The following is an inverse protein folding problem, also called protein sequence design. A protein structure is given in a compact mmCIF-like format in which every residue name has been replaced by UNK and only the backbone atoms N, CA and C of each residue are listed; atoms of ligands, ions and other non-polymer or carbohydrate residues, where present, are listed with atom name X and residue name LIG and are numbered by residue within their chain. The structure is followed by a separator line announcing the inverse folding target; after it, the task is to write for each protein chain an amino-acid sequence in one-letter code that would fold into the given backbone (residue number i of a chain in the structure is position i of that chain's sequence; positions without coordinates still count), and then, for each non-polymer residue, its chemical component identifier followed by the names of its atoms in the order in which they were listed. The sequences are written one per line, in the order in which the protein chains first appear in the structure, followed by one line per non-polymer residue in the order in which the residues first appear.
data_IF_721350149753
#
_entry.id   IF_721350149753
#
_cell.length_a   1.000
_cell.length_b   1.000
_cell.length_c   1.000
_cell.angle_alpha   90.00
_cell.angle_beta   90.00
_cell.angle_gamma   90.00
#
_symmetry.space_group_name_H-M   'P 1'
#
loop_
_entity.id
_entity.type
_entity.pdbx_description
1 polymer ?
#
# COMPACT_ATOMS: atom_id res chain seq x y z
N UNK A 1 -0.23 -5.11 23.00
CA UNK A 1 -1.49 -5.92 22.17
C UNK A 1 -1.16 -7.17 21.41
N UNK A 2 -1.84 -8.21 21.23
CA UNK A 2 -2.15 -9.33 20.41
C UNK A 2 -2.45 -8.69 19.32
N UNK A 3 -1.61 -9.23 18.29
CA UNK A 3 -2.02 -9.05 16.90
C UNK A 3 -3.09 -9.43 15.94
N UNK A 4 -4.10 -9.24 15.58
CA UNK A 4 -5.17 -10.03 14.95
C UNK A 4 -4.83 -10.91 13.77
N UNK A 5 -3.56 -10.72 12.97
CA UNK A 5 -2.90 -11.24 11.91
C UNK A 5 -1.47 -11.68 12.71
N UNK A 6 -1.24 -12.98 13.00
CA UNK A 6 0.39 -12.81 13.10
C UNK A 6 1.10 -14.01 12.06
N UNK A 7 2.00 -13.93 11.60
CA UNK A 7 2.94 -14.47 9.89
C UNK A 7 3.78 -14.71 10.97
N UNK A 8 4.47 -16.53 10.46
CA UNK A 8 5.84 -16.60 10.71
C UNK A 8 5.92 -17.44 9.88
N UNK A 9 7.71 -16.74 9.67
CA UNK A 9 8.49 -17.91 8.86
C UNK A 9 8.07 -18.28 7.17
N UNK A 10 6.49 -17.51 6.90
CA UNK A 10 5.92 -18.09 5.75
C UNK A 10 6.33 -18.01 4.62
N UNK A 11 6.38 -19.41 3.88
CA UNK A 11 7.12 -19.34 2.35
C UNK A 11 6.05 -20.12 1.34
N UNK A 12 6.41 -19.70 0.26
CA UNK A 12 5.30 -20.10 -0.55
C UNK A 12 6.33 -20.71 -1.52
N UNK A 13 6.54 -22.19 -2.22
CA UNK A 13 7.02 -22.51 -3.52
C UNK A 13 5.85 -23.49 -4.35
N UNK A 14 5.72 -22.33 -5.64
CA UNK A 14 4.75 -23.24 -6.71
C UNK A 14 5.42 -24.54 -7.17
N UNK A 15 4.62 -25.42 -7.82
CA UNK A 15 4.77 -26.51 -8.31
C UNK A 15 5.83 -26.04 -9.40
N UNK A 16 6.03 -24.76 -10.18
CA UNK A 16 6.75 -24.31 -10.95
C UNK A 16 8.14 -24.20 -10.60
N UNK A 17 8.52 -24.41 -9.55
CA UNK A 17 10.05 -24.17 -8.36
C UNK A 17 10.27 -23.27 -8.15
N UNK A 18 8.69 -21.71 -8.74
CA UNK A 18 8.66 -20.52 -8.25
C UNK A 18 8.47 -19.93 -6.91
N UNK A 19 9.35 -19.25 -5.82
CA UNK A 19 9.58 -18.97 -4.80
C UNK A 19 8.85 -17.21 -4.80
N UNK A 20 7.47 -17.77 -4.51
CA UNK A 20 6.25 -16.38 -4.32
C UNK A 20 6.65 -15.97 -2.91
N UNK A 21 6.86 -16.72 -1.83
CA UNK A 21 7.29 -15.89 -0.66
C UNK A 21 8.64 -16.40 0.18
N UNK A 22 9.39 -15.95 0.77
CA UNK A 22 10.78 -16.49 1.11
C UNK A 22 10.85 -15.85 2.93
N UNK A 23 10.29 -16.78 3.75
CA UNK A 23 10.06 -16.60 5.31
C UNK A 23 9.71 -14.98 5.50
N UNK A 24 8.43 -15.13 5.13
CA UNK A 24 7.80 -13.54 5.43
C UNK A 24 7.66 -13.85 7.34
N UNK A 25 8.21 -12.70 7.93
CA UNK A 25 7.29 -12.37 9.41
C UNK A 25 6.44 -11.05 9.45
N UNK A 26 5.56 -10.82 9.71
CA UNK A 26 4.28 -9.54 9.86
C UNK A 26 3.55 -9.87 10.78
N UNK A 27 3.20 -9.00 11.32
CA UNK A 27 1.94 -9.22 12.81
C UNK A 27 1.16 -7.55 12.31
N UNK A 28 0.32 -7.74 12.07
CA UNK A 28 -0.83 -6.61 11.78
C UNK A 28 -2.05 -6.73 12.95
N UNK A 29 -2.09 -5.59 13.64
CA UNK A 29 -2.78 -4.84 14.88
C UNK A 29 -4.15 -4.83 14.87
N UNK A 30 -4.90 -4.80 15.73
CA UNK A 30 -6.01 -4.92 15.17
C UNK A 30 -6.84 -3.31 14.99
N UNK A 31 -7.38 -3.18 14.06
CA UNK A 31 -8.14 -1.99 14.12
C UNK A 31 -6.93 -0.70 13.35
N UNK A 32 -6.01 -1.11 12.59
CA UNK A 32 -5.42 -0.06 11.55
C UNK A 32 -5.95 -0.67 10.01
N UNK A 33 -4.95 0.12 9.85
CA UNK A 33 -5.33 0.45 8.13
C UNK A 33 -3.65 -0.33 7.74
N UNK A 34 -3.35 -1.38 7.35
CA UNK A 34 -2.45 -1.92 6.94
C UNK A 34 -1.94 -1.90 5.30
N UNK A 35 -0.99 -1.10 4.63
CA UNK A 35 -0.61 -1.45 3.41
C UNK A 35 0.45 -1.65 2.77
N UNK A 36 0.39 -2.79 2.27
CA UNK A 36 1.16 -3.76 1.72
C UNK A 36 1.78 -3.23 0.20
N UNK A 37 2.36 -2.20 0.27
CA UNK A 37 3.70 -1.94 -1.14
C UNK A 37 4.51 -3.09 -1.43
N UNK A 38 4.52 -3.27 -3.16
CA UNK A 38 5.89 -3.70 -4.07
C UNK A 38 5.30 -4.20 -5.64
N UNK A 39 6.04 -4.08 -6.26
CA UNK A 39 5.75 -4.06 -7.52
C UNK A 39 4.85 -5.23 -8.10
N UNK A 40 4.56 -5.30 -9.07
CA UNK A 40 4.02 -6.55 -9.76
C UNK A 40 4.55 -7.66 -9.73
N UNK A 41 4.10 -8.64 -9.31
CA UNK A 41 4.61 -9.91 -8.71
C UNK A 41 6.03 -10.04 -7.20
N UNK A 42 5.57 -9.16 -6.92
CA UNK A 42 6.24 -9.25 -5.02
C UNK A 42 5.91 -10.33 -4.71
N UNK A 43 4.85 -10.32 -4.79
CA UNK A 43 3.96 -11.67 -3.26
C UNK A 43 2.37 -11.07 -3.06
N UNK A 44 2.40 -10.17 -2.96
CA UNK A 44 1.57 -9.50 -2.42
C UNK A 44 -0.30 -10.22 -2.62
N UNK A 45 -0.53 -10.67 -3.32
CA UNK A 45 -1.79 -11.57 -3.92
C UNK A 45 -1.51 -12.98 -3.50
N UNK A 46 0.11 -13.28 -3.20
CA UNK A 46 0.01 -14.81 -3.07
C UNK A 46 -0.04 -14.50 -1.11
N UNK A 47 0.29 -13.27 -0.38
CA UNK A 47 0.44 -13.14 0.93
C UNK A 47 -1.02 -13.65 1.28
N UNK A 48 -1.70 -12.63 0.48
CA UNK A 48 -3.21 -12.27 1.01
C UNK A 48 -3.98 -13.74 0.78
N UNK A 49 -3.76 -14.36 -0.70
CA UNK A 49 -4.50 -15.44 -0.67
C UNK A 49 -4.32 -17.14 0.28
N UNK A 50 -3.07 -16.55 1.10
CA UNK A 50 -2.45 -17.73 2.27
C UNK A 50 -3.10 -17.71 3.35
N UNK A 51 -3.52 -16.07 3.57
CA UNK A 51 -3.91 -15.67 4.92
C UNK A 51 -5.40 -15.75 4.84
N UNK A 52 -5.72 -15.72 3.65
CA UNK A 52 -7.48 -15.93 3.22
C UNK A 52 -7.87 -17.21 3.12
N UNK A 53 -6.69 -18.37 2.99
CA UNK A 53 -6.99 -19.37 3.05
C UNK A 53 -7.04 -20.44 1.82
N UNK A 54 -6.99 -19.42 0.62
CA UNK A 54 -7.30 -19.69 -0.64
C UNK A 54 -6.15 -20.61 -1.13
N UNK A 55 -4.99 -20.26 -0.55
CA UNK A 55 -3.70 -20.75 -1.21
C UNK A 55 -3.27 -21.48 0.03
N UNK A 56 -2.67 -22.61 -0.08
CA UNK A 56 -1.76 -23.48 1.20
C UNK A 56 -0.12 -23.34 1.29
N UNK A 57 0.41 -22.72 2.32
CA UNK A 57 1.51 -22.63 2.55
C UNK A 57 2.35 -23.18 2.31
N UNK A 58 3.98 -23.35 1.82
CA UNK A 58 4.85 -24.66 2.04
C UNK A 58 6.05 -24.55 2.81
N UNK A 59 5.79 -23.52 3.75
CA UNK A 59 6.25 -23.52 4.92
C UNK A 59 5.85 -22.06 6.37
N UNK A 60 6.15 -22.33 7.53
CA UNK A 60 5.52 -21.34 8.33
C UNK A 60 4.22 -21.59 8.45
N UNK A 61 3.72 -20.27 9.20
CA UNK A 61 2.32 -20.30 9.33
C UNK A 61 1.73 -19.08 9.99
N UNK A 62 0.20 -19.05 10.11
CA UNK A 62 -0.22 -17.88 9.62
C UNK A 62 -1.82 -18.11 10.95
N UNK A 63 -1.93 -16.86 11.49
CA UNK A 63 -3.36 -17.27 12.39
C UNK A 63 -4.09 -15.46 12.32
N UNK A 64 -5.17 -16.02 12.40
CA UNK A 64 -6.00 -14.75 12.39
C UNK A 64 -6.69 -14.59 13.70
N UNK A 65 -6.63 -13.68 14.55
CA UNK A 65 -7.16 -13.64 15.86
C UNK A 65 -7.10 -14.84 16.75
N UNK A 66 -5.77 -15.18 16.61
CA UNK A 66 -5.69 -16.91 17.01
C UNK A 66 -6.14 -17.85 16.62
N UNK A 67 -7.23 -17.67 15.70
CA UNK A 67 -7.22 -19.55 14.59
C UNK A 67 -5.93 -19.68 13.63
N UNK A 68 -5.21 -20.77 13.39
CA UNK A 68 -4.78 -21.22 12.76
C UNK A 68 -4.93 -21.16 10.70
N UNK A 69 -5.19 -20.32 9.87
CA UNK A 69 -5.88 -20.43 9.17
C UNK A 69 -5.61 -21.92 8.14
N UNK A 70 -4.48 -22.68 8.28
CA UNK A 70 -4.77 -24.23 8.19
C UNK A 70 -5.97 -25.08 8.75
N UNK A 71 -5.41 -25.23 9.73
CA UNK A 71 -5.54 -26.22 10.92
C UNK A 71 -7.34 -25.60 11.18
N UNK A 72 -7.82 -24.63 11.36
CA UNK A 72 -8.72 -23.28 12.04
C UNK A 72 -9.72 -22.77 10.85
N UNK A 73 -9.68 -23.43 9.75
CA UNK A 73 -9.56 -22.52 8.53
C UNK A 73 -12.01 -21.93 8.53
N UNK A 74 -12.55 -22.81 9.33
CA UNK A 74 -13.86 -21.82 9.62
C UNK A 74 -13.48 -21.20 9.94
N UNK A 75 -13.16 -20.73 11.39
CA UNK A 75 -12.98 -20.28 12.60
C UNK A 75 -12.39 -18.93 11.67
N UNK A 76 -10.69 -18.91 11.45
CA UNK A 76 -10.19 -17.98 10.34
C UNK A 76 -10.99 -17.06 9.35
N UNK A 77 -11.72 -17.87 8.26
CA UNK A 77 -12.05 -17.39 7.54
C UNK A 77 -13.94 -16.71 7.92
N UNK A 78 -14.04 -17.18 8.78
CA UNK A 78 -15.32 -16.63 9.26
C UNK A 78 -14.98 -14.70 10.06
N UNK A 79 -14.12 -14.80 10.14
CA UNK A 79 -13.24 -13.47 10.42
C UNK A 79 -13.14 -12.24 9.32
N UNK A 80 -12.97 -13.13 8.01
CA UNK A 80 -11.96 -12.45 6.93
C UNK A 80 -12.83 -12.07 5.68
N UNK A 81 -13.08 -11.06 5.43
CA UNK A 81 -13.67 -10.28 4.39
C UNK A 81 -12.50 -10.49 3.10
N UNK A 82 -12.56 -10.82 1.91
CA UNK A 82 -11.85 -10.49 0.84
C UNK A 82 -12.44 -9.79 -0.49
N UNK A 83 -11.85 -8.50 -1.02
CA UNK A 83 -12.35 -8.39 -2.13
C UNK A 83 -11.15 -8.36 -2.86
N UNK A 84 -11.44 -9.20 -4.37
CA UNK A 84 -10.05 -9.59 -4.86
C UNK A 84 -9.53 -8.33 -6.00
N UNK A 85 -8.42 -8.15 -6.85
CA UNK A 85 -8.51 -7.60 -7.75
C UNK A 85 -9.66 -7.60 -9.13
N UNK A 86 -9.81 -8.62 -9.28
CA UNK A 86 -10.36 -8.77 -10.56
C UNK A 86 -12.63 -8.89 -10.08
N UNK A 87 -12.89 -7.95 -10.72
CA UNK A 87 -14.28 -7.58 -10.71
C UNK A 87 -15.02 -9.34 -11.19
N UNK A 88 -14.94 -10.34 -10.31
CA UNK A 88 -15.54 -11.53 -10.81
C UNK A 88 -16.96 -11.59 -9.82
N UNK A 89 -18.05 -11.23 -10.45
CA UNK A 89 -19.25 -11.92 -9.84
C UNK A 89 -20.91 -12.17 -10.75
N UNK A 90 -21.25 -13.05 -10.41
CA UNK A 90 -22.75 -13.61 -11.02
C UNK A 90 -23.34 -12.18 -12.07
N UNK A 91 -23.20 -12.08 -13.23
CA UNK A 91 -23.65 -10.67 -13.87
C UNK A 91 -25.31 -10.69 -13.93
N UNK A 92 -25.86 -11.82 -14.01
CA UNK A 92 -27.24 -11.97 -14.19
C UNK A 92 -28.01 -11.49 -12.80
N UNK A 93 -27.19 -12.04 -11.11
CA UNK A 93 -27.92 -11.93 -9.62
C UNK A 93 -28.09 -10.51 -9.86
N UNK A 94 -28.99 -9.84 -8.85
CA UNK A 94 -29.38 -8.44 -8.37
C UNK A 94 -28.13 -8.60 -7.05
N UNK A 95 -28.18 -7.08 -6.50
CA UNK A 95 -26.85 -6.71 -5.94
C UNK A 95 -27.51 -7.49 -4.30
N UNK A 96 -28.92 -7.34 -4.50
CA UNK A 96 -29.42 -8.00 -3.11
C UNK A 96 -29.31 -8.60 -2.29
N UNK A 97 -29.41 -9.85 -3.83
CA UNK A 97 -29.52 -11.38 -3.91
C UNK A 97 -27.61 -11.76 -3.43
N UNK A 98 -27.17 -10.94 -4.46
CA UNK A 98 -25.86 -11.56 -4.27
C UNK A 98 -24.87 -10.99 -2.82
N UNK A 99 -25.30 -9.99 -2.12
CA UNK A 99 -24.79 -10.04 -0.99
C UNK A 99 -25.53 -10.86 0.13
N UNK A 100 -26.77 -11.01 -0.04
CA UNK A 100 -27.38 -11.90 1.00
C UNK A 100 -26.77 -13.08 1.08
N UNK A 101 -26.79 -13.77 -0.12
CA UNK A 101 -26.44 -15.35 -0.60
C UNK A 101 -24.63 -15.16 0.09
N UNK A 102 -23.93 -14.31 -0.19
CA UNK A 102 -22.94 -13.96 0.22
C UNK A 102 -22.89 -14.83 1.83
N UNK A 103 -23.36 -13.73 2.68
CA UNK A 103 -23.88 -14.16 4.24
C UNK A 103 -23.93 -15.56 4.28
N UNK A 104 -25.00 -15.90 3.31
CA UNK A 104 -25.33 -17.41 4.25
C UNK A 104 -24.03 -18.59 4.18
N UNK A 105 -23.19 -17.98 2.88
CA UNK A 105 -21.99 -19.10 2.66
C UNK A 105 -20.72 -19.20 3.17
N UNK A 106 -20.66 -17.89 4.63
CA UNK A 106 -20.14 -18.17 5.66
C UNK A 106 -21.13 -18.64 7.04
N UNK A 107 -22.39 -19.18 6.55
CA UNK A 107 -23.21 -19.97 7.74
C UNK A 107 -23.70 -19.06 8.84
N UNK A 108 -23.94 -17.87 8.44
CA UNK A 108 -24.59 -16.47 9.39
C UNK A 108 -26.09 -16.32 8.71
N UNK A 109 -26.86 -16.15 9.87
CA UNK A 109 -27.99 -16.33 9.51
C UNK A 109 -28.52 -15.23 8.90
N UNK A 110 -29.65 -15.71 8.38
CA UNK A 110 -30.11 -14.06 7.56
C UNK A 110 -30.24 -12.88 8.43
N UNK A 111 -29.72 -11.65 8.00
CA UNK A 111 -29.81 -10.29 8.78
C UNK A 111 -30.20 -9.30 7.59
N UNK A 112 -31.66 -8.99 6.87
CA UNK A 112 -32.06 -8.19 6.11
C UNK A 112 -31.28 -6.85 6.44
N UNK A 113 -31.46 -6.56 7.86
CA UNK A 113 -30.84 -4.90 8.14
C UNK A 113 -29.65 -4.89 8.45
N UNK A 114 -28.75 -5.68 8.76
CA UNK A 114 -27.25 -5.70 8.36
C UNK A 114 -27.35 -5.23 6.35
N UNK A 115 -27.81 -6.24 5.92
CA UNK A 115 -27.28 -5.95 4.62
C UNK A 115 -27.80 -4.39 3.81
N UNK A 116 -29.01 -4.05 4.33
CA UNK A 116 -29.56 -2.89 4.37
C UNK A 116 -28.35 -1.87 4.71
N UNK A 117 -28.07 -2.03 5.71
CA UNK A 117 -26.92 -0.95 6.26
C UNK A 117 -25.83 -1.27 5.39
N UNK A 118 -25.21 -2.30 5.01
CA UNK A 118 -24.25 -2.07 4.14
C UNK A 118 -24.41 -1.74 2.97
N UNK A 119 -25.33 -1.82 2.11
CA UNK A 119 -25.59 -1.46 0.85
C UNK A 119 -25.98 0.22 1.03
N UNK A 120 -26.79 0.68 2.33
CA UNK A 120 -26.89 2.27 2.15
C UNK A 120 -25.20 2.75 2.45
N UNK A 121 -24.40 2.02 3.13
CA UNK A 121 -22.97 2.50 3.52
C UNK A 121 -22.08 2.50 2.49
N UNK A 122 -22.70 1.82 1.18
CA UNK A 122 -22.11 1.72 -0.10
C UNK A 122 -22.75 2.42 -0.87
N UNK A 123 -23.94 2.83 -0.47
CA UNK A 123 -24.64 4.03 -2.02
C UNK A 123 -25.20 2.73 -2.85
N UNK A 124 -25.47 1.65 -2.46
CA UNK A 124 -25.65 0.68 -3.32
C UNK A 124 -27.25 0.80 -2.97
N UNK A 125 -27.94 1.03 -1.84
CA UNK A 125 -29.49 0.44 -1.82
C UNK A 125 -30.49 0.96 -3.01
N UNK A 126 -30.44 2.00 -3.35
CA UNK A 126 -31.52 2.43 -4.68
C UNK A 126 -31.11 1.16 -5.82
N UNK A 127 -29.84 0.51 -5.68
CA UNK A 127 -29.68 -0.11 -7.21
C UNK A 127 -29.81 -1.62 -6.32
N UNK A 128 -30.18 -2.02 -5.20
CA UNK A 128 -30.28 -3.06 -4.77
C UNK A 128 -31.08 -4.07 -5.62
N UNK A 129 -31.95 -4.01 -6.35
CA UNK A 129 -32.93 -5.00 -7.01
C UNK A 129 -32.31 -4.95 -8.61
N UNK A 130 -31.11 -3.94 -9.10
CA UNK A 130 -30.80 -3.99 -10.25
C UNK A 130 -29.74 -5.22 -10.26
N UNK A 131 -29.15 -5.71 -11.46
CA UNK A 131 -28.97 -6.49 -12.06
C UNK A 131 -27.07 -6.29 -12.30
N UNK A 132 -26.02 -7.09 -11.58
CA UNK A 132 -24.87 -6.34 -11.63
C UNK A 132 -24.19 -6.44 -12.97
N UNK A 133 -24.81 -6.66 -13.95
CA UNK A 133 -24.52 -6.71 -15.22
C UNK A 133 -24.24 -5.18 -16.05
N UNK A 134 -25.81 -4.37 -14.86
CA UNK A 134 -26.38 -3.34 -15.57
C UNK A 134 -25.42 -2.12 -14.87
N UNK A 135 -24.79 -2.34 -13.60
CA UNK A 135 -23.61 -1.10 -12.83
C UNK A 135 -22.95 -1.17 -13.67
N UNK A 136 -21.93 0.31 -13.47
CA UNK A 136 -20.82 1.04 -13.64
C UNK A 136 -19.73 -0.22 -13.07
N UNK A 137 -18.54 0.23 -13.24
CA UNK A 137 -17.21 -0.44 -13.13
C UNK A 137 -16.80 -0.18 -11.21
N UNK A 138 -17.45 1.16 -11.50
CA UNK A 138 -17.17 1.70 -9.37
C UNK A 138 -18.16 0.80 -8.68
N UNK A 139 -19.44 0.40 -9.20
CA UNK A 139 -20.76 0.27 -8.69
C UNK A 139 -20.37 -1.11 -8.13
N UNK A 140 -19.84 -2.12 -9.35
CA UNK A 140 -19.53 -3.22 -9.49
C UNK A 140 -18.34 -3.34 -8.28
N UNK A 141 -17.49 -2.88 -7.74
CA UNK A 141 -16.26 -2.76 -7.08
C UNK A 141 -16.73 -2.77 -5.27
N UNK A 142 -17.99 -1.90 -5.36
CA UNK A 142 -18.82 -1.81 -4.37
C UNK A 142 -19.53 -2.42 -4.28
N UNK A 143 -20.31 -3.30 -5.21
CA UNK A 143 -20.78 -4.98 -4.58
C UNK A 143 -19.93 -5.99 -4.36
N UNK A 144 -19.03 -5.74 -4.59
CA UNK A 144 -17.76 -7.37 -4.01
C UNK A 144 -17.39 -6.64 -2.41
N UNK A 145 -17.33 -5.31 -2.48
CA UNK A 145 -16.76 -4.55 -0.80
C UNK A 145 -18.42 -5.26 -0.13
N UNK A 146 -19.57 -5.13 -0.27
CA UNK A 146 -20.84 -5.63 0.30
C UNK A 146 -20.45 -6.96 0.35
N UNK A 147 -20.23 -7.67 -0.29
CA UNK A 147 -19.86 -9.00 -0.33
C UNK A 147 -19.19 -9.67 0.67
N UNK A 148 -17.70 -8.81 0.83
CA UNK A 148 -17.19 -9.20 1.63
C UNK A 148 -17.37 -8.84 3.18
N UNK A 149 -18.17 -7.49 3.08
CA UNK A 149 -18.82 -7.00 4.48
C UNK A 149 -20.31 -7.74 5.13
N UNK A 150 -20.55 -8.78 4.04
CA UNK A 150 -21.70 -9.45 4.38
C UNK A 150 -21.92 -10.63 5.87
N UNK A 151 -20.91 -10.74 6.33
CA UNK A 151 -20.88 -11.68 7.13
C UNK A 151 -20.41 -11.16 8.39
N UNK A 152 -19.91 -9.73 8.46
CA UNK A 152 -19.47 -8.96 9.34
C UNK A 152 -18.00 -9.56 10.37
N UNK A 153 -17.23 -9.28 8.67
CA UNK A 153 -15.89 -9.72 9.20
C UNK A 153 -15.41 -8.71 10.28
N UNK A 154 -13.90 -9.30 10.85
CA UNK A 154 -12.78 -8.44 11.86
C UNK A 154 -11.66 -7.80 10.90
N UNK A 155 -11.81 -8.51 9.52
CA UNK A 155 -10.50 -8.26 8.78
C UNK A 155 -11.33 -8.18 7.31
N UNK A 156 -10.72 -7.22 6.75
CA UNK A 156 -11.07 -7.23 5.37
C UNK A 156 -9.86 -6.75 4.52
N UNK A 157 -9.73 -7.77 3.56
CA UNK A 157 -8.07 -7.46 2.68
C UNK A 157 -9.06 -6.96 1.42
N UNK A 158 -8.12 -5.77 0.66
CA UNK A 158 -8.23 -5.19 0.04
C UNK A 158 -7.59 -5.61 -1.32
N UNK A 159 -7.78 -6.64 -2.60
CA UNK A 159 -6.26 -6.58 -3.54
C UNK A 159 -6.38 -5.39 -4.69
N UNK A 160 -5.91 -4.07 -4.56
CA UNK A 160 -5.49 -3.33 -5.36
C UNK A 160 -6.86 -2.27 -5.50
N UNK A 161 -7.48 -1.91 -4.70
CA UNK A 161 -9.24 -1.94 -4.31
C UNK A 161 -9.33 -0.72 -5.57
N UNK A 162 -8.51 0.19 -5.43
CA UNK A 162 -8.53 1.12 -6.62
C UNK A 162 -7.97 1.04 -8.28
N UNK A 163 -7.76 0.04 -8.72
CA UNK A 163 -6.92 -0.27 -9.92
C UNK A 163 -8.20 -0.20 -11.28
N UNK A 164 -7.66 0.72 -12.04
CA UNK A 164 -8.55 1.20 -13.37
C UNK A 164 -9.88 1.95 -12.77
N UNK A 165 -9.65 2.57 -11.53
CA UNK A 165 -10.62 3.62 -10.87
C UNK A 165 -10.85 5.22 -11.19
N UNK A 166 -11.64 5.57 -11.97
CA UNK A 166 -11.44 7.31 -11.20
C UNK A 166 -11.09 7.89 -10.65
N UNK A 167 -10.36 9.35 -10.57
CA UNK A 167 -10.24 9.76 -9.30
C UNK A 167 -11.07 10.18 -8.22
N UNK A 168 -12.47 10.37 -8.53
CA UNK A 168 -13.57 10.72 -7.87
C UNK A 168 -13.77 9.83 -7.10
N UNK A 169 -14.18 8.64 -8.07
CA UNK A 169 -14.60 7.18 -7.10
C UNK A 169 -13.76 6.51 -6.68
N UNK A 170 -12.60 6.77 -6.60
CA UNK A 170 -11.08 6.45 -5.58
C UNK A 170 -11.33 6.82 -4.50
N UNK A 171 -11.77 8.78 -4.38
CA UNK A 171 -11.65 9.48 -3.20
C UNK A 171 -13.07 9.21 -1.78
N UNK A 172 -13.70 8.46 -2.66
CA UNK A 172 -15.24 7.64 -2.18
C UNK A 172 -15.01 6.25 -1.63
N UNK A 173 -13.94 6.01 -2.12
CA UNK A 173 -14.07 4.54 -2.05
C UNK A 173 -12.67 4.59 -0.43
N UNK A 174 -11.84 5.82 -0.53
CA UNK A 174 -11.23 5.90 0.67
C UNK A 174 -11.20 6.45 1.60
N UNK A 175 -12.65 7.07 1.41
CA UNK A 175 -13.99 7.61 2.66
C UNK A 175 -14.55 6.63 3.23
N UNK A 176 -14.79 5.72 2.55
CA UNK A 176 -15.82 4.27 3.07
C UNK A 176 -14.64 3.02 4.33
N UNK A 177 -12.96 3.43 3.12
CA UNK A 177 -11.92 2.66 4.32
C UNK A 177 -11.72 3.28 5.52
N UNK A 178 -11.88 4.42 5.77
CA UNK A 178 -12.09 5.05 7.02
C UNK A 178 -13.18 4.66 7.70
N UNK A 179 -14.39 4.89 7.19
CA UNK A 179 -15.51 5.08 8.12
C UNK A 179 -15.63 3.38 8.99
N UNK A 180 -15.17 2.63 7.57
CA UNK A 180 -14.61 0.88 8.30
C UNK A 180 -13.53 0.66 9.32
N UNK A 181 -12.90 1.52 9.17
CA UNK A 181 -11.91 1.52 10.45
C UNK A 181 -12.10 1.96 11.65
N UNK A 182 -13.05 3.16 11.26
CA UNK A 182 -13.46 3.61 12.66
C UNK A 182 -14.76 2.86 13.34
N UNK A 183 -15.32 1.83 12.57
CA UNK A 183 -16.07 1.13 13.07
C UNK A 183 -15.61 -0.25 13.67
N UNK A 184 -14.04 0.01 14.07
CA UNK A 184 -13.11 -1.67 14.23
C UNK A 184 -12.70 -2.42 13.47
N UNK A 185 -13.29 -2.20 12.39
CA UNK A 185 -12.72 -3.55 10.91
C UNK A 185 -11.09 -3.20 10.77
N UNK A 186 -10.49 -3.99 10.70
CA UNK A 186 -8.80 -4.06 10.70
C UNK A 186 -8.90 -4.04 9.19
N UNK A 187 -8.46 -3.63 8.35
CA UNK A 187 -8.44 -3.27 7.01
C UNK A 187 -6.74 -3.08 6.68
N UNK A 188 -6.24 -4.14 4.98
CA UNK A 188 -5.41 -4.65 5.12
C UNK A 188 -5.49 -4.57 3.32
N UNK A 189 -4.87 -3.65 2.66
CA UNK A 189 -4.79 -3.12 1.33
C UNK A 189 -3.48 -3.46 0.79
N UNK A 190 -3.75 -4.07 -0.76
CA UNK A 190 -2.41 -4.02 -1.47
C UNK A 190 -2.63 -3.19 -2.22
N UNK A 191 -1.49 -2.60 -2.83
CA UNK A 191 -1.10 -1.19 -4.20
C UNK A 191 -0.02 -0.82 -4.56
N UNK A 192 0.35 -0.96 -5.67
CA UNK A 192 1.05 0.20 -6.46
C UNK A 192 1.10 1.27 -6.26
N UNK A 193 0.41 2.16 -6.47
CA UNK A 193 -0.31 3.33 -6.09
C UNK A 193 0.71 3.58 -4.41
N UNK A 194 1.27 4.22 -5.06
CA UNK A 194 2.00 4.84 -3.10
C UNK A 194 1.25 6.05 -2.57
N UNK A 195 0.67 6.49 -3.47
CA UNK A 195 -0.39 7.84 -2.63
C UNK A 195 -1.30 7.51 -2.05
N UNK A 196 -2.20 6.12 -2.30
CA UNK A 196 -2.82 5.22 -1.47
C UNK A 196 -2.46 4.77 -0.13
N UNK A 197 -1.15 4.38 0.11
CA UNK A 197 -1.13 4.17 1.39
C UNK A 197 -0.93 5.45 1.79
N UNK A 198 0.14 6.31 1.58
CA UNK A 198 0.27 7.87 2.35
C UNK A 198 -1.24 8.30 2.20
N UNK A 199 -2.26 8.29 1.79
CA UNK A 199 -3.30 9.31 2.38
C UNK A 199 -3.62 8.04 3.12
N UNK A 200 -3.91 6.67 3.29
CA UNK A 200 -4.57 6.02 4.26
C UNK A 200 -4.16 5.33 5.55
N UNK A 201 -2.63 4.81 5.22
CA UNK A 201 -2.16 3.69 6.10
C UNK A 201 -1.76 4.29 7.47
N UNK A 202 -1.71 3.50 8.40
CA UNK A 202 -1.15 3.63 9.65
C UNK A 202 0.19 3.05 9.74
N UNK A 203 0.07 2.09 8.59
CA UNK A 203 1.58 1.19 9.04
C UNK A 203 1.77 0.94 7.63
N UNK A 204 2.87 0.70 6.70
CA UNK A 204 3.01 -0.08 5.64
C UNK A 204 4.39 -1.24 5.34
N UNK A 205 4.04 -2.32 4.65
CA UNK A 205 5.23 -2.97 4.33
C UNK A 205 5.46 -3.08 3.14
N UNK A 206 6.75 -3.40 2.88
CA UNK A 206 7.37 -2.98 1.46
C UNK A 206 7.75 -4.29 1.28
N UNK A 207 7.05 -4.86 0.15
CA UNK A 207 7.63 -6.40 0.09
C UNK A 207 8.14 -6.56 -1.48
N UNK A 208 9.22 -7.48 -1.58
CA UNK A 208 9.81 -7.25 -3.26
C UNK A 208 10.44 -8.45 -3.13
N UNK A 209 10.29 -9.67 -4.53
CA UNK A 209 11.06 -10.83 -4.66
C UNK A 209 10.35 -12.01 -3.36
N UNK A 210 9.49 -11.56 -2.95
CA UNK A 210 8.86 -12.68 -1.98
C UNK A 210 9.20 -11.99 -0.43
N UNK A 211 9.99 -10.99 -0.03
CA UNK A 211 10.49 -11.02 1.30
C UNK A 211 10.12 -9.59 1.69
N UNK A 212 9.90 -9.62 2.74
CA UNK A 212 9.35 -8.13 3.55
C UNK A 212 10.74 -7.06 3.62
N UNK A 213 10.87 -5.60 2.97
CA UNK A 213 11.47 -5.18 3.21
C UNK A 213 11.79 -4.18 4.77
N UNK A 214 10.84 -3.61 4.75
CA UNK A 214 10.80 -2.88 6.03
C UNK A 214 8.83 -3.23 5.99
N UNK A 215 8.68 -2.98 7.83
CA UNK A 215 7.17 -2.69 7.79
C UNK A 215 7.19 -2.12 9.07
N UNK A 216 6.87 -0.46 8.83
CA UNK A 216 6.94 0.60 10.10
C UNK A 216 5.67 1.30 9.85
N UNK A 217 5.26 2.18 11.17
CA UNK A 217 4.03 3.40 11.27
C UNK A 217 5.15 4.15 10.22
N UNK A 218 3.50 4.68 8.84
CA UNK A 218 3.83 6.08 8.00
C UNK A 218 4.70 6.54 8.29
N UNK A 219 4.55 7.48 9.69
CA UNK A 219 5.07 8.44 9.99
C UNK A 219 6.59 8.28 10.46
N UNK A 220 6.71 6.75 11.24
CA UNK A 220 8.07 7.17 11.07
C UNK A 220 8.96 6.82 10.06
N UNK A 221 8.35 5.98 9.02
CA UNK A 221 8.99 5.51 8.04
C UNK A 221 9.40 7.06 6.93
N UNK A 222 8.15 8.10 7.38
CA UNK A 222 8.40 9.20 6.38
C UNK A 222 9.68 9.97 7.53
N UNK A 223 9.73 10.26 8.59
CA UNK A 223 10.77 10.17 9.23
C UNK A 223 12.22 10.07 9.22
N UNK A 224 12.55 8.46 9.24
CA UNK A 224 13.32 8.19 9.11
C UNK A 224 14.16 8.30 7.68
N UNK A 225 13.63 7.99 6.82
CA UNK A 225 13.91 7.71 5.10
C UNK A 225 13.68 9.12 4.76
N UNK A 226 12.55 9.96 5.15
CA UNK A 226 12.16 11.55 4.00
C UNK A 226 13.20 12.20 4.10
N UNK A 227 13.88 13.08 3.51
CA UNK A 227 14.89 14.10 3.22
C UNK A 227 13.71 15.30 2.56
N UNK A 228 13.88 16.44 3.01
CA UNK A 228 13.23 17.27 2.88
C UNK A 228 14.58 17.98 2.07
N UNK A 229 13.72 18.66 0.30
CA UNK A 229 14.42 19.36 -0.77
C UNK A 229 14.22 21.00 -0.61
N UNK A 230 14.69 21.79 -0.87
CA UNK A 230 14.74 22.76 -0.86
C UNK A 230 15.08 23.09 -2.54
N UNK A 231 14.30 23.41 -3.22
CA UNK A 231 13.79 23.68 -4.82
C UNK A 231 14.04 25.07 -5.11
N UNK A 232 15.19 25.34 -5.32
CA UNK A 232 15.59 27.24 -5.53
C UNK A 232 15.06 26.98 -7.53
N UNK A 233 14.52 27.90 -8.25
CA UNK A 233 14.52 28.66 -9.57
C UNK A 233 14.92 29.72 -9.82
N UNK A 234 16.07 29.35 -10.19
CA UNK A 234 17.07 30.18 -10.89
C UNK A 234 17.16 31.36 -12.07
N UNK A 235 17.40 32.92 -11.92
CA UNK A 235 17.09 33.66 -12.16
C UNK A 235 17.97 33.79 -13.85
N UNK A 236 18.95 33.17 -13.82
CA UNK A 236 20.23 32.79 -15.18
C UNK A 236 20.32 31.38 -14.63
N UNK A 237 20.43 30.32 -15.88
CA UNK A 237 20.88 29.20 -16.09
C UNK A 237 22.52 28.77 -15.73
N UNK A 238 22.55 28.12 -14.86
CA UNK A 238 23.76 27.43 -14.48
C UNK A 238 24.15 26.86 -15.69
N UNK A 239 25.80 26.43 -16.09
CA UNK A 239 26.09 25.02 -16.90
C UNK A 239 26.63 23.90 -16.03
N UNK A 240 27.18 24.40 -14.92
CA UNK A 240 27.37 23.04 -13.92
C UNK A 240 27.36 23.82 -12.45
N UNK A 241 27.69 23.48 -11.50
CA UNK A 241 27.67 23.45 -10.16
C UNK A 241 29.11 24.75 -9.78
N UNK A 242 29.30 25.52 -9.20
CA UNK A 242 30.50 26.34 -9.02
C UNK A 242 31.24 25.12 -7.67
N UNK A 243 32.86 25.45 -7.79
CA UNK A 243 33.27 24.13 -6.98
C UNK A 243 33.14 24.35 -5.57
N UNK A 244 33.08 25.53 -5.10
CA UNK A 244 32.60 26.03 -3.70
C UNK A 244 31.33 25.58 -3.13
N UNK A 245 30.40 25.32 -4.43
CA UNK A 245 28.99 24.06 -3.79
C UNK A 245 29.33 22.43 -3.84
N UNK A 246 30.29 22.43 -4.56
CA UNK A 246 30.59 21.08 -4.79
C UNK A 246 30.40 19.96 -3.83
N UNK A 247 30.71 20.55 -2.09
CA UNK A 247 31.08 19.33 -1.22
C UNK A 247 29.28 19.32 -0.62
N UNK A 248 28.21 19.91 -1.24
CA UNK A 248 27.29 20.01 -0.75
C UNK A 248 25.99 19.09 -1.56
N UNK A 249 25.03 18.34 -0.69
CA UNK A 249 24.29 17.51 -1.73
C UNK A 249 23.05 18.79 -2.80
N UNK A 250 24.02 18.99 -3.52
CA UNK A 250 23.19 19.88 -4.79
C UNK A 250 22.78 18.97 -6.21
N UNK A 251 21.65 19.04 -6.78
CA UNK A 251 21.50 19.01 -7.60
C UNK A 251 21.33 19.72 -9.08
N UNK A 252 21.66 20.03 -10.03
CA UNK A 252 21.14 20.89 -11.36
C UNK A 252 20.37 20.16 -12.11
N UNK A 253 18.70 20.19 -12.17
CA UNK A 253 18.05 20.11 -12.58
C UNK A 253 17.02 21.22 -14.05
N UNK A 254 16.42 20.86 -15.07
CA UNK A 254 15.76 21.54 -15.50
C UNK A 254 16.83 22.15 -16.62
N UNK A 255 17.61 22.09 -17.37
CA UNK A 255 19.13 22.70 -17.89
C UNK A 255 19.39 23.83 -17.36
N UNK A 256 19.41 23.48 -16.07
CA UNK A 256 20.64 24.37 -15.18
C UNK A 256 19.96 25.92 -14.49
N UNK A 257 18.24 25.31 -14.55
CA UNK A 257 17.25 26.60 -14.16
C UNK A 257 16.70 25.83 -12.75
N UNK A 258 17.20 25.21 -12.24
CA UNK A 258 16.94 24.58 -10.99
C UNK A 258 17.90 23.89 -9.94
N UNK A 259 17.98 24.42 -9.14
CA UNK A 259 19.18 23.98 -7.54
C UNK A 259 17.99 23.28 -6.94
N UNK A 260 18.51 22.19 -6.46
CA UNK A 260 18.01 20.94 -5.80
C UNK A 260 18.86 20.94 -4.48
N UNK A 261 18.25 21.24 -3.13
CA UNK A 261 19.38 20.92 -2.30
C UNK A 261 18.61 19.98 -1.14
N UNK A 262 19.07 18.91 -1.11
CA UNK A 262 18.53 17.65 -0.13
C UNK A 262 19.11 18.10 1.28
N UNK A 263 18.62 18.01 2.32
CA UNK A 263 18.92 17.99 3.57
C UNK A 263 18.16 17.31 4.42
N UNK A 264 18.75 16.81 5.56
CA UNK A 264 18.21 15.67 6.52
C UNK A 264 17.72 16.83 7.75
N UNK A 265 16.41 16.49 8.08
CA UNK A 265 15.40 17.21 9.32
C UNK A 265 16.03 16.98 10.33
N UNK A 266 16.70 16.18 11.07
CA UNK A 266 16.72 15.41 11.71
C UNK A 266 18.54 15.99 12.48
N UNK A 267 19.12 16.56 11.80
CA UNK A 267 19.94 17.51 12.26
C UNK A 267 19.72 19.32 12.61
N UNK A 268 20.47 18.90 13.69
CA UNK A 268 20.18 20.27 14.19
C UNK A 268 19.89 21.87 13.35
N UNK A 269 20.77 21.29 12.51
CA UNK A 269 20.97 22.73 11.20
C UNK A 269 21.03 22.14 10.31
N UNK A 270 19.78 22.54 9.76
CA UNK A 270 19.56 21.91 8.27
C UNK A 270 20.09 22.79 7.09
N UNK A 271 21.32 23.34 6.93
CA UNK A 271 22.23 23.84 6.45
C UNK A 271 21.80 25.46 4.99
N UNK A 272 20.40 25.36 5.24
CA UNK A 272 19.79 26.36 4.28
C UNK A 272 20.29 27.55 4.60
N UNK A 273 20.52 28.45 6.04
CA UNK A 273 21.08 29.55 6.22
C UNK A 273 22.38 29.25 5.09
N UNK A 274 23.39 28.86 5.66
CA UNK A 274 24.36 28.63 5.01
C UNK A 274 24.21 28.65 3.12
N UNK A 275 23.43 27.92 2.65
CA UNK A 275 23.57 27.63 1.20
C UNK A 275 23.04 28.57 0.74
N UNK A 276 21.89 29.11 1.34
CA UNK A 276 21.80 30.92 0.65
C UNK A 276 22.72 31.93 0.59
N UNK A 277 23.38 32.24 1.94
CA UNK A 277 24.51 32.88 2.36
C UNK A 277 25.74 32.67 0.73
N UNK A 278 26.02 31.29 0.80
CA UNK A 278 26.85 30.69 -0.25
C UNK A 278 25.95 31.57 -1.64
N UNK A 279 25.20 31.18 -2.46
CA UNK A 279 24.39 31.36 -3.23
C UNK A 279 24.80 32.97 -3.79
N UNK A 280 24.03 33.97 -2.83
CA UNK A 280 24.64 35.26 -2.29
C UNK A 280 25.61 35.47 -2.48
N UNK A 281 26.87 35.22 -2.07
CA UNK A 281 28.47 35.44 -2.09
C UNK A 281 28.96 35.29 -3.35
N UNK A 282 28.51 34.23 -4.35
CA UNK A 282 28.25 34.10 -5.72
C UNK A 282 27.74 34.34 -6.99
N UNK A 283 26.84 35.23 -6.92
CA UNK A 283 26.37 35.99 -7.32
C UNK A 283 24.82 35.21 -8.16
N UNK A 284 24.40 33.70 -7.67
CA UNK A 284 23.95 33.49 -8.13
C UNK A 284 22.32 33.87 -7.52
N UNK A 285 21.58 34.33 -8.68
CA UNK A 285 20.19 35.08 -8.03
C UNK A 285 19.23 33.63 -8.39
N UNK A 286 18.00 33.81 -7.88
CA UNK A 286 16.64 32.75 -7.41
C UNK A 286 15.35 34.06 -7.76
N UNK A 287 14.79 33.28 -8.04
CA UNK A 287 13.36 34.28 -8.66
C UNK A 287 12.06 33.50 -7.52
N UNK A 288 12.30 32.15 -7.39
CA UNK A 288 11.73 31.62 -6.77
C UNK A 288 12.64 30.67 -5.35
N UNK A 289 11.16 29.98 -4.54
CA UNK A 289 12.29 29.23 -3.64
C UNK A 289 11.03 28.42 -2.96
N UNK A 290 11.00 27.18 -3.04
CA UNK A 290 9.71 25.87 -2.71
C UNK A 290 10.59 24.79 -2.04
N UNK A 291 9.85 24.64 -0.58
CA UNK A 291 10.60 23.66 0.04
C UNK A 291 9.61 22.69 0.41
N UNK A 292 9.86 21.22 -0.32
CA UNK A 292 9.17 19.95 -0.47
C UNK A 292 10.13 18.97 0.17
N UNK A 293 8.74 18.19 1.29
CA UNK A 293 9.25 16.74 1.58
C UNK A 293 8.87 15.45 0.68
N UNK A 294 10.38 15.01 0.60
CA UNK A 294 10.17 13.18 -0.19
C UNK A 294 8.95 13.00 -0.15
N UNK A 295 8.75 12.34 -0.97
CA UNK A 295 7.41 11.69 -0.97
C UNK A 295 7.75 10.07 -0.06
N UNK A 296 6.48 9.68 0.15
CA UNK A 296 6.54 8.35 0.18
C UNK A 296 7.06 7.40 -1.45
N UNK A 297 6.76 8.07 -2.16
CA UNK A 297 7.34 7.17 -3.70
C UNK A 297 8.86 7.36 -3.45
N UNK A 298 9.35 8.63 -3.12
CA UNK A 298 10.63 8.78 -3.18
C UNK A 298 11.41 7.64 -2.33
N UNK A 299 10.56 7.40 -1.17
CA UNK A 299 10.86 6.63 -0.30
C UNK A 299 11.28 4.85 -0.88
N UNK A 300 10.15 5.06 -1.17
CA UNK A 300 9.80 3.19 -1.84
C UNK A 300 10.90 3.28 -3.31
N UNK A 301 11.04 4.08 -3.93
CA UNK A 301 11.97 3.78 -4.88
C UNK A 301 13.35 3.79 -4.70
N UNK A 302 13.65 4.29 -3.28
CA UNK A 302 14.97 4.10 -2.63
C UNK A 302 15.23 2.94 -2.06
N UNK A 303 14.50 1.85 -1.50
CA UNK A 303 14.25 1.00 -1.11
C UNK A 303 14.25 0.02 -2.11
N UNK A 304 13.23 -0.27 -3.09
CA UNK A 304 14.01 -0.70 -3.95
C UNK A 304 15.00 -1.06 -5.12
N UNK A 305 15.45 0.39 -4.99
CA UNK A 305 16.81 0.29 -5.90
C UNK A 305 17.91 -0.32 -5.11
N UNK A 306 18.22 0.39 -3.53
CA UNK A 306 19.38 -0.33 -2.72
C UNK A 306 19.20 -1.78 -2.74
N UNK A 307 18.01 -2.13 -3.00
CA UNK A 307 18.18 -3.86 -2.85
C UNK A 307 18.70 -4.40 -4.21
N UNK A 308 18.56 -3.71 -5.59
CA UNK A 308 19.15 -4.39 -6.32
C UNK A 308 20.33 -4.02 -6.74
N UNK A 309 21.41 -2.89 -5.92
CA UNK A 309 23.02 -2.67 -5.94
C UNK A 309 23.80 -4.11 -5.30
N UNK A 310 22.85 -4.59 -4.46
CA UNK A 310 23.34 -5.82 -3.80
C UNK A 310 23.16 -7.67 -4.61
N UNK A 311 22.61 -7.12 -5.57
CA UNK A 311 22.64 -8.66 -6.38
C UNK A 311 23.07 -8.50 -7.42
N UNK A 312 24.39 -7.97 -7.90
CA UNK A 312 25.12 -7.90 -8.93
C UNK A 312 26.06 -9.41 -8.39
N UNK A 313 26.42 -10.34 -9.16
CA UNK A 313 27.54 -11.31 -8.74
C UNK A 313 28.71 -10.52 -9.16
N UNK A 314 29.39 -10.35 -8.58
CA UNK A 314 30.93 -10.12 -8.35
C UNK A 314 31.55 -10.63 -10.18
N UNK A 315 31.47 -10.19 -10.97
CA UNK A 315 32.35 -10.34 -12.91
C UNK A 315 33.58 -11.23 -12.26
N UNK A 316 34.09 -12.61 -12.24
CA UNK A 316 35.41 -12.95 -12.18
C UNK A 316 35.97 -12.64 -13.11
N UNK A 317 36.92 -10.92 -13.42
CA UNK A 317 38.13 -11.00 -14.30
C UNK A 317 38.77 -12.22 -13.98
N UNK A 318 38.64 -13.06 -14.79
CA UNK A 318 39.63 -14.06 -14.84
C UNK A 318 40.75 -13.62 -15.98
N UNK A 319 41.88 -13.36 -15.82
CA UNK A 319 43.30 -12.73 -16.20
C UNK A 319 43.48 -13.81 -17.12
N UNK A 320 43.67 -13.87 -18.60
CA UNK A 320 44.37 -14.41 -19.57
C UNK A 320 46.00 -13.57 -20.08
#
# INVERSE_FOLDING_TARGET
MQPIISIRQLGKTYASGFHALKSVDLDIQRGEIFALLGPNGAGKTTLINIVCGIVRPSSGSVTADGHDVVRDYRAARALIGLVPQELSTDSFETVWSTVTFSRGLFGKPPNPAHIEKVLRDLSLWDKKDSKIMTLSGGMKRRVLIAKALAHEPQILFLDEPTAGVDVELRQGMWQMVRELREKGVTIILTTHYIEEAEEMADRIGVIRKGELIVVEDKAALMRKLGKKQLTLTLRAPLQRLPEALAGLPLELTAEGHTLVYTFDTQRDETGIAALLKQLAELGIDFKDLHSSESSLEDIFVSLVHAGASADQPATQQEAA
#
